data_IF_013036743175
#
_entry.id   IF_013036743175
#
_cell.length_a   1.000
_cell.length_b   1.000
_cell.length_c   1.000
_cell.angle_alpha   90.00
_cell.angle_beta   90.00
_cell.angle_gamma   90.00
#
_symmetry.space_group_name_H-M   'P 1'
#
loop_
_entity.id
_entity.type
_entity.pdbx_description
1 polymer ?
#
# COMPACT_ATOMS: atom_id res chain seq x y z
N UNK A 1 15.36 -0.25 10.74
CA UNK A 1 16.17 0.48 10.18
C UNK A 1 16.05 1.15 9.17
N UNK A 2 15.37 2.45 8.40
CA UNK A 2 14.51 2.91 7.24
C UNK A 2 15.32 2.38 6.24
N UNK A 3 15.04 1.95 5.28
CA UNK A 3 15.23 1.28 4.05
C UNK A 3 14.83 2.34 3.29
N UNK A 4 15.63 3.13 1.76
CA UNK A 4 15.07 3.43 0.66
C UNK A 4 14.46 2.25 -0.26
N UNK A 5 13.14 1.78 -0.72
CA UNK A 5 12.31 1.21 -1.61
C UNK A 5 12.28 2.00 -2.80
N UNK A 6 11.63 1.83 -3.59
CA UNK A 6 10.96 2.06 -4.94
C UNK A 6 9.56 1.65 -4.97
N UNK A 7 8.53 2.44 -4.73
CA UNK A 7 6.94 1.87 -5.30
C UNK A 7 6.98 1.30 -6.28
N UNK A 8 6.55 -0.65 -6.31
CA UNK A 8 6.15 -0.93 -7.75
C UNK A 8 4.84 -0.70 -8.70
N UNK A 9 3.93 0.57 -8.11
CA UNK A 9 2.72 0.90 -8.41
C UNK A 9 3.33 2.01 -9.12
N UNK A 10 3.99 2.96 -8.43
CA UNK A 10 3.85 4.24 -9.36
C UNK A 10 5.70 4.48 -9.66
N UNK A 11 6.64 4.00 -9.33
CA UNK A 11 7.74 4.20 -9.41
C UNK A 11 8.46 5.23 -8.44
N UNK A 12 7.68 5.67 -7.55
CA UNK A 12 8.40 6.57 -6.60
C UNK A 12 9.37 6.31 -5.55
N UNK A 13 10.37 6.92 -5.04
CA UNK A 13 11.31 6.33 -4.13
C UNK A 13 11.09 6.78 -3.02
N UNK A 14 10.97 5.87 -1.29
CA UNK A 14 10.27 5.98 -0.06
C UNK A 14 11.33 5.76 0.57
N UNK A 15 11.28 5.85 1.61
CA UNK A 15 11.85 5.46 3.31
C UNK A 15 10.80 4.53 3.79
N UNK A 16 11.35 3.21 4.09
CA UNK A 16 10.33 2.33 4.84
C UNK A 16 11.20 1.36 5.69
N UNK A 17 10.35 1.81 7.08
CA UNK A 17 11.04 1.25 8.62
C UNK A 17 10.09 0.08 8.97
N UNK A 18 10.67 -1.33 8.33
CA UNK A 18 9.68 -2.24 8.98
C UNK A 18 9.76 -2.41 9.91
N UNK A 19 10.71 -2.20 10.88
CA UNK A 19 11.18 -2.24 12.17
C UNK A 19 11.00 -1.22 13.46
N UNK A 20 10.66 0.42 12.52
CA UNK A 20 10.45 1.51 13.27
C UNK A 20 8.71 1.41 13.20
N UNK A 21 8.48 2.32 13.04
CA UNK A 21 7.13 3.19 12.67
C UNK A 21 6.75 3.83 11.22
N UNK A 22 6.42 2.33 10.30
CA UNK A 22 5.81 2.86 9.39
C UNK A 22 4.85 3.14 8.46
N UNK A 23 4.39 3.90 8.03
CA UNK A 23 2.35 3.88 8.07
C UNK A 23 2.05 2.58 7.52
N UNK A 24 3.10 1.66 6.08
CA UNK A 24 2.87 0.38 5.89
C UNK A 24 1.82 -0.25 7.01
N UNK A 25 2.40 -0.59 8.06
CA UNK A 25 1.68 -1.22 9.18
C UNK A 25 0.51 -1.04 9.83
N UNK A 26 0.01 0.44 9.93
CA UNK A 26 -1.11 0.98 10.14
C UNK A 26 -2.23 0.64 8.93
N UNK A 27 -1.99 0.41 7.63
CA UNK A 27 -3.00 -0.26 6.41
C UNK A 27 -3.33 -1.26 6.31
N UNK A 28 -4.49 -1.74 6.69
CA UNK A 28 -4.76 -2.86 6.36
C UNK A 28 -5.05 -3.83 5.54
N UNK A 29 -4.03 -4.85 5.46
CA UNK A 29 -3.82 -5.91 3.85
C UNK A 29 -4.94 -6.49 3.76
N UNK A 30 -5.82 -6.36 3.58
CA UNK A 30 -7.53 -6.37 3.43
C UNK A 30 -7.64 -5.48 1.80
N UNK A 31 -7.30 -4.33 2.59
CA UNK A 31 -7.29 -3.21 2.00
C UNK A 31 -5.94 -2.77 0.45
N UNK A 32 -5.47 -3.97 0.22
CA UNK A 32 -4.15 -3.89 -0.70
C UNK A 32 -4.72 -4.94 -1.16
N UNK A 33 -4.74 -4.59 -3.08
CA UNK A 33 -4.69 -6.06 -4.52
C UNK A 33 -4.18 -6.66 -4.31
N UNK A 34 -4.82 -7.87 -4.42
CA UNK A 34 -4.14 -9.36 -4.28
C UNK A 34 -2.91 -8.94 -5.46
N UNK A 35 -2.75 -8.24 -6.35
CA UNK A 35 -1.51 -8.04 -7.72
C UNK A 35 -0.44 -7.68 -6.71
N UNK A 36 -0.59 -6.70 -5.70
CA UNK A 36 0.09 -5.99 -4.95
C UNK A 36 0.89 -6.43 -3.84
N UNK A 37 -0.47 -7.35 -3.33
CA UNK A 37 0.29 -8.06 -2.37
C UNK A 37 1.57 -9.18 -2.18
N UNK A 38 2.75 -8.70 -1.44
CA UNK A 38 3.71 -9.39 -1.75
C UNK A 38 4.64 -8.92 -2.54
N UNK A 39 4.17 -7.89 -3.74
CA UNK A 39 4.87 -7.69 -4.42
C UNK A 39 6.49 -6.40 -4.05
N UNK A 40 6.17 -5.99 -2.80
CA UNK A 40 7.09 -5.05 -2.15
C UNK A 40 6.60 -4.29 -1.31
N UNK A 41 7.22 -3.42 -0.18
CA UNK A 41 6.42 -1.94 0.12
C UNK A 41 5.89 -1.20 -0.46
N UNK A 42 4.84 -0.60 -0.57
CA UNK A 42 4.30 0.55 -0.95
C UNK A 42 4.25 1.89 -0.32
N UNK A 43 4.41 2.42 -1.32
CA UNK A 43 4.81 3.97 -0.78
C UNK A 43 3.57 4.68 0.24
N UNK A 44 3.49 5.96 0.56
CA UNK A 44 2.19 6.43 1.47
C UNK A 44 1.42 6.87 0.55
N UNK A 45 1.90 7.72 -0.78
CA UNK A 45 0.66 7.98 -1.28
C UNK A 45 -0.59 6.72 -1.96
N UNK A 46 0.35 5.66 -2.68
CA UNK A 46 -0.31 4.61 -3.33
C UNK A 46 -1.37 4.23 -2.31
N UNK A 47 -0.67 3.68 -0.90
CA UNK A 47 -1.74 3.27 0.19
C UNK A 47 -2.31 4.39 0.78
N UNK A 48 -2.77 5.26 0.21
CA UNK A 48 -4.02 6.56 0.82
C UNK A 48 -4.70 6.40 -0.81
N UNK A 49 -3.94 6.78 -1.56
CA UNK A 49 -4.92 6.25 -2.88
C UNK A 49 -5.66 4.52 -2.86
N UNK A 50 -5.24 3.77 -2.53
CA UNK A 50 -5.69 2.27 -2.44
C UNK A 50 -7.24 2.59 -1.20
N UNK A 51 -7.06 2.99 0.02
CA UNK A 51 -7.78 3.35 0.99
C UNK A 51 -9.05 3.78 0.86
N UNK A 52 -8.48 5.32 0.20
CA UNK A 52 -9.55 6.13 -0.16
C UNK A 52 -10.67 5.63 -1.99
N UNK A 53 -9.94 4.32 -2.89
CA UNK A 53 -10.18 3.63 -3.92
C UNK A 53 -11.84 2.80 -3.11
N UNK A 54 -11.61 2.39 -1.95
CA UNK A 54 -12.08 0.75 -1.43
C UNK A 54 -13.29 1.47 -0.26
N UNK A 55 -13.32 2.62 -0.43
CA UNK A 55 -14.52 3.38 -0.04
C UNK A 55 -15.73 3.23 -1.25
N UNK A 56 -15.07 3.37 -2.10
CA UNK A 56 -16.15 3.40 -3.31
C UNK A 56 -16.23 2.08 -4.33
N UNK A 57 -15.42 1.11 -4.05
CA UNK A 57 -15.04 -0.21 -4.81
C UNK A 57 -15.61 -1.70 -3.79
N UNK A 58 -16.71 -0.97 -2.74
CA UNK A 58 -17.39 -2.14 -1.87
C UNK A 58 -18.56 -1.60 -2.90
N UNK A 59 -19.04 -1.32 -3.64
CA UNK A 59 -20.12 -1.84 -4.91
C UNK A 59 -19.78 -2.51 -6.16
N UNK A 60 -18.54 -3.11 -6.68
CA UNK A 60 -18.64 -3.59 -7.78
C UNK A 60 -18.42 -4.99 -7.41
N UNK A 61 -19.09 -6.09 -6.88
CA UNK A 61 -19.16 -7.61 -7.40
C UNK A 61 -20.83 -7.95 -7.91
N UNK A 62 -21.22 -7.79 -8.68
CA UNK A 62 -22.14 -8.84 -9.11
C UNK A 62 -21.92 -10.35 -9.39
N UNK A 63 -22.28 -10.88 -8.16
CA UNK A 63 -22.29 -12.74 -8.81
C UNK A 63 -23.01 -13.10 -7.85
#
# INVERSE_FOLDING_TARGET
>A
MPETKTCPECGETFTCDPQGDCWCKHVPTVKIPDHLKGQGCLCRCVLDRLLAEQTADDKTNPS
#
